data_IF_293820480922
#
_entry.id   IF_293820480922
#
_cell.length_a   1.000
_cell.length_b   1.000
_cell.length_c   1.000
_cell.angle_alpha   90.00
_cell.angle_beta   90.00
_cell.angle_gamma   90.00
#
_symmetry.space_group_name_H-M   'P 1'
#
loop_
_entity.id
_entity.type
_entity.pdbx_description
1 polymer ?
#
# COMPACT_ATOMS: atom_id res chain seq x y z
N UNK A 1 20.99 -3.09 0.93
CA UNK A 1 20.50 -4.42 1.01
C UNK A 1 19.22 -4.28 1.51
N UNK A 2 18.29 -5.36 0.33
CA UNK A 2 16.79 -5.05 0.80
C UNK A 2 16.96 -6.30 1.72
N UNK A 3 16.27 -5.34 3.13
CA UNK A 3 16.02 -6.22 4.45
C UNK A 3 14.41 -7.02 4.33
N UNK A 4 13.98 -8.23 4.50
CA UNK A 4 12.67 -8.04 5.10
C UNK A 4 12.20 -7.71 6.19
N UNK A 5 10.80 -7.18 6.20
CA UNK A 5 10.69 -6.02 7.47
C UNK A 5 10.31 -7.62 8.24
N UNK A 6 10.46 -7.64 9.59
CA UNK A 6 9.58 -8.22 10.67
C UNK A 6 8.75 -7.91 11.14
N UNK A 7 7.93 -8.61 12.20
CA UNK A 7 7.02 -8.10 12.79
C UNK A 7 7.12 -6.55 13.67
N UNK A 8 8.58 -6.44 14.39
CA UNK A 8 9.00 -5.33 15.11
C UNK A 8 8.86 -4.17 14.10
N UNK A 9 9.18 -4.10 12.91
CA UNK A 9 9.34 -2.90 12.05
C UNK A 9 7.85 -2.88 11.95
N UNK A 10 6.91 -3.55 12.16
CA UNK A 10 5.47 -2.64 12.05
C UNK A 10 5.15 -1.98 13.04
N UNK A 11 5.20 -2.86 14.23
CA UNK A 11 5.15 -2.36 15.60
C UNK A 11 5.88 -0.37 15.78
N UNK A 12 7.09 -0.72 15.31
CA UNK A 12 7.29 0.52 15.23
C UNK A 12 7.02 1.62 14.07
N UNK A 13 6.60 0.96 12.72
CA UNK A 13 5.70 1.46 11.50
C UNK A 13 4.75 2.37 12.41
N UNK A 14 3.79 1.47 13.47
CA UNK A 14 2.35 1.97 13.81
C UNK A 14 2.69 2.81 14.57
N UNK A 15 3.87 2.90 15.56
CA UNK A 15 4.54 3.93 16.57
C UNK A 15 4.78 5.18 16.18
N UNK A 16 5.34 5.17 14.50
CA UNK A 16 6.04 6.40 13.90
C UNK A 16 4.86 7.03 13.07
N UNK A 17 3.50 5.93 12.54
CA UNK A 17 2.28 6.55 12.12
C UNK A 17 1.73 7.04 13.08
N UNK A 18 1.20 6.81 13.91
CA UNK A 18 0.02 7.34 14.72
C UNK A 18 -0.74 8.69 14.72
N UNK A 19 0.15 9.42 14.63
CA UNK A 19 0.00 11.07 15.02
C UNK A 19 -0.96 11.45 13.71
N UNK A 20 -0.29 10.44 12.59
CA UNK A 20 -1.13 11.39 11.17
C UNK A 20 -1.96 10.33 10.79
N UNK A 21 -2.37 8.70 10.96
CA UNK A 21 -2.75 7.95 10.23
C UNK A 21 -4.86 8.10 11.21
N UNK A 22 -5.66 7.55 10.96
CA UNK A 22 -7.14 7.11 10.96
C UNK A 22 -6.78 6.30 11.68
N UNK A 23 -7.52 5.80 13.32
CA UNK A 23 -7.32 4.39 13.48
C UNK A 23 -9.02 3.88 13.19
N UNK A 24 -8.92 3.25 11.81
CA UNK A 24 -9.65 3.23 10.73
C UNK A 24 -11.09 2.03 11.92
N UNK A 25 -12.53 2.31 12.32
CA UNK A 25 -13.37 1.26 12.63
C UNK A 25 -13.11 -0.22 11.74
N UNK A 26 -13.45 -0.94 12.84
CA UNK A 26 -14.05 -2.44 12.80
C UNK A 26 -15.45 -2.81 12.42
N UNK A 27 -16.12 -3.10 11.51
CA UNK A 27 -17.67 -3.55 11.51
C UNK A 27 -17.66 -4.43 11.45
N UNK A 28 -19.08 -5.01 11.69
CA UNK A 28 -19.43 -6.59 11.84
C UNK A 28 -21.31 -6.18 10.92
N UNK A 29 -21.81 -7.36 10.42
CA UNK A 29 -23.11 -7.59 10.09
C UNK A 29 -23.63 -8.78 10.33
N UNK A 30 -24.83 -8.95 11.03
CA UNK A 30 -25.72 -9.99 11.30
C UNK A 30 -26.20 -10.73 10.53
N UNK A 31 -26.36 -9.84 8.94
CA UNK A 31 -26.24 -11.11 7.96
C UNK A 31 -25.11 -11.54 7.33
N UNK A 32 -24.09 -11.22 7.13
CA UNK A 32 -22.89 -11.67 7.07
C UNK A 32 -22.45 -12.71 7.77
N UNK A 33 -22.71 -12.58 9.07
CA UNK A 33 -22.27 -13.68 10.09
C UNK A 33 -23.17 -14.92 10.01
N UNK A 34 -24.47 -14.77 9.39
CA UNK A 34 -25.70 -15.50 9.46
C UNK A 34 -25.42 -16.80 7.73
N UNK A 35 -25.18 -15.89 7.04
CA UNK A 35 -24.62 -16.73 6.04
C UNK A 35 -23.40 -17.07 6.09
N UNK A 36 -22.66 -16.73 6.97
CA UNK A 36 -21.32 -17.49 6.91
C UNK A 36 -21.59 -18.46 8.11
N UNK A 37 -22.14 -18.85 8.86
CA UNK A 37 -22.78 -19.54 10.18
C UNK A 37 -20.95 -18.90 11.06
N UNK A 38 -20.02 -17.91 11.04
CA UNK A 38 -19.02 -17.30 11.62
C UNK A 38 -18.99 -15.57 12.19
N UNK A 39 -18.45 -15.43 13.04
CA UNK A 39 -18.42 -13.61 13.25
C UNK A 39 -16.65 -13.49 12.29
N UNK A 40 -17.58 -12.43 11.50
CA UNK A 40 -16.79 -11.75 10.24
C UNK A 40 -16.85 -10.38 10.62
N UNK A 41 -15.44 -9.69 10.78
CA UNK A 41 -15.12 -8.54 11.11
C UNK A 41 -14.50 -8.12 9.59
N UNK A 42 -15.21 -6.09 9.61
CA UNK A 42 -13.91 -5.65 8.48
C UNK A 42 -13.09 -4.46 8.79
N UNK A 43 -12.51 -5.05 8.65
CA UNK A 43 -11.02 -3.17 8.48
C UNK A 43 -11.28 -2.15 7.98
N UNK A 44 -11.74 -1.60 7.97
CA UNK A 44 -12.57 -0.33 7.00
C UNK A 44 -11.67 0.65 6.71
N UNK A 45 -10.60 0.06 5.78
CA UNK A 45 -9.57 0.93 5.02
C UNK A 45 -9.95 2.17 4.42
N UNK A 46 -11.12 1.81 3.81
CA UNK A 46 -11.71 2.74 3.12
C UNK A 46 -11.71 4.01 3.83
N UNK A 47 -11.64 4.22 5.33
CA UNK A 47 -11.77 5.09 5.80
C UNK A 47 -10.91 6.16 6.35
N UNK A 48 -9.54 5.95 6.35
CA UNK A 48 -8.46 5.99 6.43
C UNK A 48 -7.99 7.08 5.22
N UNK A 49 -7.23 7.79 5.77
CA UNK A 49 -6.55 9.37 5.03
C UNK A 49 -6.24 8.60 3.66
N UNK A 50 -6.85 9.88 2.71
CA UNK A 50 -6.63 9.35 0.93
C UNK A 50 -7.90 8.14 0.73
N UNK A 51 -8.67 7.52 1.70
CA UNK A 51 -9.97 6.76 1.36
C UNK A 51 -8.82 4.85 1.02
N UNK A 52 -7.82 5.35 1.67
CA UNK A 52 -7.08 3.85 1.39
C UNK A 52 -6.11 3.02 2.18
N UNK A 53 -5.81 2.05 2.88
CA UNK A 53 -4.43 1.90 3.14
C UNK A 53 -3.39 2.26 3.17
N UNK A 54 -3.18 2.55 1.58
CA UNK A 54 -1.79 3.13 1.12
C UNK A 54 -0.69 4.09 2.21
N UNK A 55 -1.98 4.94 2.68
CA UNK A 55 -1.60 6.48 3.39
C UNK A 55 -0.26 5.76 4.20
N UNK A 56 -0.77 4.43 5.42
CA UNK A 56 0.10 3.69 5.96
C UNK A 56 1.72 3.79 5.95
N UNK A 57 1.63 3.03 4.94
CA UNK A 57 3.30 3.09 4.54
C UNK A 57 3.78 3.96 3.86
N UNK A 58 3.08 5.00 3.03
CA UNK A 58 3.14 6.25 2.44
C UNK A 58 4.15 7.27 3.84
N UNK A 59 3.07 6.91 4.74
CA UNK A 59 3.69 8.05 5.88
C UNK A 59 5.04 7.43 6.46
N UNK A 60 4.76 6.33 6.63
CA UNK A 60 5.79 4.91 7.32
C UNK A 60 7.07 5.52 6.77
N UNK A 61 7.07 5.77 5.43
CA UNK A 61 8.30 5.19 4.30
C UNK A 61 8.95 6.80 4.64
N UNK A 62 8.40 7.94 4.34
CA UNK A 62 8.64 9.13 4.23
C UNK A 62 9.03 9.77 5.33
N UNK A 63 8.23 9.44 6.98
CA UNK A 63 9.08 9.60 8.36
C UNK A 63 10.13 9.21 8.44
N UNK A 64 10.56 8.50 7.91
CA UNK A 64 12.53 7.74 8.25
C UNK A 64 12.84 8.67 7.06
N UNK A 65 12.70 9.40 6.38
CA UNK A 65 13.47 10.02 5.49
C UNK A 65 14.46 11.05 6.58
N UNK A 66 16.19 11.00 5.99
CA UNK A 66 17.09 11.67 6.88
C UNK A 66 16.58 12.95 6.33
N UNK A 67 17.33 14.23 6.39
CA UNK A 67 17.27 15.69 6.12
C UNK A 67 17.90 16.11 4.87
N UNK A 68 18.60 15.13 4.00
CA UNK A 68 19.25 15.43 2.76
C UNK A 68 18.09 14.81 1.43
N UNK A 69 17.28 13.70 2.32
CA UNK A 69 16.17 13.31 1.20
C UNK A 69 14.93 13.86 1.32
N UNK A 70 14.70 14.75 2.66
CA UNK A 70 13.75 15.58 2.94
C UNK A 70 13.57 17.02 1.74
N UNK A 71 14.88 17.18 2.06
CA UNK A 71 15.40 18.48 0.88
C UNK A 71 15.79 18.10 -0.59
N UNK A 72 15.59 16.48 -0.99
CA UNK A 72 15.63 16.48 -2.13
C UNK A 72 14.57 15.80 -2.64
N UNK A 73 13.92 15.48 -1.79
CA UNK A 73 12.10 15.23 -2.26
C UNK A 73 11.96 13.68 -2.70
N UNK A 74 10.87 13.57 -2.81
CA UNK A 74 10.33 12.01 -2.71
C UNK A 74 9.42 11.93 -4.35
N UNK A 75 10.11 10.87 -5.29
CA UNK A 75 9.74 10.21 -6.52
C UNK A 75 8.65 9.30 -6.49
N UNK A 76 7.70 9.19 -7.17
CA UNK A 76 6.80 7.44 -7.09
C UNK A 76 6.04 7.85 -8.54
N UNK A 77 5.85 6.05 -8.87
CA UNK A 77 5.13 5.99 -10.32
C UNK A 77 3.88 5.39 -9.56
N UNK A 78 2.55 5.79 -9.46
CA UNK A 78 1.39 4.52 -9.36
C UNK A 78 -0.04 5.82 -10.56
N UNK A 79 -0.69 4.69 -10.64
CA UNK A 79 -2.21 5.43 -11.25
C UNK A 79 -3.22 5.83 -10.85
N UNK A 80 -2.93 5.50 -8.91
CA UNK A 80 -3.85 6.20 -8.29
C UNK A 80 -3.49 6.51 -6.90
N UNK A 81 -4.04 5.03 -5.93
CA UNK A 81 -4.30 5.48 -4.36
C UNK A 81 -2.71 5.56 -3.68
N UNK A 82 -1.32 5.12 -4.27
CA UNK A 82 -0.43 5.09 -3.79
C UNK A 82 0.41 6.74 -4.16
N UNK A 83 -0.19 7.62 -4.81
CA UNK A 83 0.39 8.69 -5.81
C UNK A 83 -0.58 9.78 -4.47
N UNK A 84 -1.79 9.87 -4.16
CA UNK A 84 -2.45 10.26 -3.07
C UNK A 84 -2.05 9.74 -1.74
N UNK A 85 -1.27 9.01 -1.46
CA UNK A 85 -0.83 8.44 -0.31
C UNK A 85 0.62 9.24 -0.07
N UNK A 86 1.44 9.45 -1.20
CA UNK A 86 2.42 10.14 -1.00
C UNK A 86 2.44 11.46 -1.19
N UNK A 87 1.46 12.05 -2.04
CA UNK A 87 1.22 13.47 -1.88
C UNK A 87 0.83 14.12 -0.60
N UNK A 88 -0.01 13.61 -0.15
CA UNK A 88 -0.63 13.71 1.59
C UNK A 88 0.48 13.70 2.19
N UNK A 89 1.36 12.71 2.52
CA UNK A 89 1.96 12.20 3.57
C UNK A 89 3.33 13.26 3.15
N UNK A 90 3.68 13.47 1.64
CA UNK A 90 5.28 14.83 1.68
C UNK A 90 4.43 15.97 2.24
N UNK A 91 3.36 15.84 1.90
CA UNK A 91 2.37 17.82 2.60
C UNK A 91 2.51 17.90 3.55
N UNK A 92 2.44 16.76 4.41
CA UNK A 92 2.28 16.76 5.90
C UNK A 92 3.63 16.99 6.49
N UNK A 93 4.80 16.34 5.68
CA UNK A 93 6.10 16.31 5.99
C UNK A 93 6.77 17.27 5.70
N UNK A 94 6.23 18.60 4.77
CA UNK A 94 7.30 19.77 4.23
C UNK A 94 8.07 18.52 3.24
N UNK A 95 7.73 17.69 2.31
CA UNK A 95 8.88 16.74 1.56
C UNK A 95 8.29 17.28 -0.09
N UNK A 96 8.66 17.62 -0.94
CA UNK A 96 8.07 17.71 -2.20
C UNK A 96 8.10 16.55 -2.71
N UNK A 97 6.75 16.53 -3.44
CA UNK A 97 6.67 14.92 -4.09
C UNK A 97 6.31 15.19 -5.64
N UNK A 98 7.12 14.40 -6.40
CA UNK A 98 6.59 14.24 -8.09
C UNK A 98 6.80 12.68 -8.00
N UNK A 99 5.13 12.73 -8.95
CA UNK A 99 4.21 11.74 -8.93
C UNK A 99 4.36 11.12 -10.75
N UNK A 100 4.72 9.68 -10.69
CA UNK A 100 4.79 9.91 -12.19
C UNK A 100 3.34 9.06 -12.41
N UNK A 101 2.23 9.63 -12.98
CA UNK A 101 0.92 9.04 -13.24
C UNK A 101 0.57 9.04 -15.14
N UNK A 102 0.17 8.06 -15.19
CA UNK A 102 -0.68 8.28 -16.83
C UNK A 102 -1.42 8.82 -17.28
N UNK A 103 -1.53 9.15 -18.53
CA UNK A 103 -2.43 10.53 -19.29
C UNK A 103 -3.87 10.01 -18.77
N UNK A 104 -4.29 8.79 -19.01
CA UNK A 104 -5.38 8.24 -18.85
C UNK A 104 -6.07 7.94 -17.33
N UNK A 105 -5.28 8.19 -16.33
CA UNK A 105 -5.82 8.11 -15.06
C UNK A 105 -6.77 8.90 -14.33
N UNK A 106 -7.87 8.18 -13.66
CA UNK A 106 -8.83 8.37 -13.33
C UNK A 106 -9.14 10.15 -12.83
N UNK A 107 -9.96 10.93 -13.32
CA UNK A 107 -9.70 12.57 -13.31
C UNK A 107 -9.85 12.93 -11.72
N UNK A 108 -10.39 12.25 -10.79
CA UNK A 108 -10.53 12.08 -9.44
C UNK A 108 -8.95 12.04 -8.44
N UNK A 109 -8.21 11.22 -9.10
CA UNK A 109 -7.27 10.72 -8.67
C UNK A 109 -5.61 11.65 -8.89
N UNK A 110 -6.29 12.64 -10.26
CA UNK A 110 -5.22 13.39 -10.42
C UNK A 110 -5.66 14.45 -9.52
N UNK A 111 -6.64 14.98 -9.56
CA UNK A 111 -7.41 16.21 -9.01
C UNK A 111 -6.93 16.26 -7.37
N UNK A 112 -6.94 14.76 -6.91
CA UNK A 112 -6.65 14.69 -5.44
C UNK A 112 -5.22 14.93 -5.17
N UNK A 113 -4.53 13.89 -6.40
CA UNK A 113 -3.02 13.87 -5.98
C UNK A 113 -2.33 15.82 -5.96
N UNK A 114 -2.90 16.42 -7.10
CA UNK A 114 -3.05 17.85 -7.14
C UNK A 114 -3.00 19.20 -5.61
N UNK A 115 -4.16 18.55 -5.30
CA UNK A 115 -4.97 18.96 -4.06
C UNK A 115 -4.16 18.87 -2.75
N UNK A 116 -3.66 17.26 -2.86
CA UNK A 116 -1.93 17.00 -2.02
C UNK A 116 -0.74 18.11 -2.16
N UNK A 117 -0.89 18.87 -3.44
CA UNK A 117 0.28 19.31 -3.51
C UNK A 117 1.87 18.49 -4.03
N UNK A 118 1.12 17.66 -4.87
CA UNK A 118 2.04 16.78 -5.78
C UNK A 118 2.22 17.10 -6.84
N UNK A 119 3.55 17.27 -7.65
CA UNK A 119 4.02 17.56 -8.99
C UNK A 119 3.60 16.52 -9.72
N UNK A 120 2.79 16.37 -10.75
CA UNK A 120 2.14 15.37 -11.40
C UNK A 120 3.43 15.46 -12.96
N UNK A 121 4.01 14.45 -12.90
CA UNK A 121 4.64 14.01 -14.28
C UNK A 121 4.20 13.00 -15.23
N UNK A 122 3.28 13.46 -16.40
CA UNK A 122 2.02 12.45 -17.24
C UNK A 122 3.26 11.89 -18.15
N UNK A 123 2.53 10.49 -18.35
CA UNK A 123 3.46 9.12 -19.39
C UNK A 123 2.19 8.88 -19.86
N UNK A 124 2.54 8.27 -21.08
CA UNK A 124 1.30 7.22 -21.98
C UNK A 124 1.88 6.00 -21.94
N UNK A 125 1.07 5.10 -20.69
CA UNK A 125 1.35 3.74 -20.26
C UNK A 125 0.89 2.85 -21.40
N UNK A 126 0.80 2.87 -22.43
CA UNK A 126 1.09 1.81 -24.04
C UNK A 126 1.85 2.33 -24.48
N UNK A 127 3.22 3.15 -24.22
CA UNK A 127 4.19 3.73 -25.26
C UNK A 127 5.57 3.62 -24.19
N UNK A 128 5.40 4.36 -23.09
CA UNK A 128 6.64 4.43 -22.06
C UNK A 128 6.51 3.79 -20.45
N UNK A 129 7.76 3.33 -20.07
CA UNK A 129 7.62 3.12 -18.97
C UNK A 129 7.88 3.66 -17.83
N UNK A 130 6.95 3.73 -16.41
CA UNK A 130 6.48 4.74 -15.87
C UNK A 130 8.09 4.58 -14.23
N UNK A 131 8.49 2.99 -14.55
CA UNK A 131 9.99 3.03 -13.72
C UNK A 131 10.75 3.26 -14.38
N UNK A 132 11.31 3.35 -15.24
CA UNK A 132 12.48 4.01 -16.24
C UNK A 132 12.32 5.62 -15.77
N UNK A 133 11.14 6.20 -16.25
CA UNK A 133 10.83 7.95 -15.59
C UNK A 133 11.06 8.08 -14.51
N UNK A 134 10.84 7.16 -13.32
CA UNK A 134 10.98 7.09 -11.62
C UNK A 134 12.00 7.23 -11.47
N UNK A 135 13.15 6.33 -12.59
CA UNK A 135 14.34 5.83 -11.61
C UNK A 135 15.47 7.33 -12.24
N UNK A 136 15.03 7.55 -13.80
CA UNK A 136 15.29 8.72 -14.00
C UNK A 136 15.47 9.92 -13.76
N UNK A 137 14.36 10.18 -13.03
CA UNK A 137 13.94 11.13 -12.00
C UNK A 137 14.85 11.28 -10.78
N UNK A 138 14.95 10.20 -10.04
CA UNK A 138 15.45 10.01 -9.25
C UNK A 138 16.79 10.34 -9.29
N UNK A 139 17.83 9.96 -10.03
CA UNK A 139 18.88 9.87 -10.33
C UNK A 139 18.75 11.59 -10.96
N UNK A 140 18.63 11.67 -12.17
CA UNK A 140 18.76 13.48 -12.37
C UNK A 140 18.63 13.87 -11.04
N UNK A 141 17.60 14.37 -10.12
CA UNK A 141 17.46 15.38 -9.49
C UNK A 141 18.05 14.91 -7.99
N UNK A 142 18.34 13.73 -7.62
CA UNK A 142 18.66 13.41 -6.08
C UNK A 142 17.63 13.12 -5.32
N UNK A 143 16.19 12.41 -5.70
CA UNK A 143 15.42 12.17 -5.02
C UNK A 143 15.16 10.70 -4.64
N UNK A 144 14.61 10.66 -3.63
CA UNK A 144 14.11 9.26 -3.29
C UNK A 144 13.10 8.83 -3.99
N UNK A 145 13.27 7.16 -4.66
CA UNK A 145 12.08 6.75 -5.30
C UNK A 145 11.07 5.54 -4.62
N UNK A 146 10.17 5.92 -3.97
CA UNK A 146 9.63 4.73 -3.15
C UNK A 146 8.18 4.39 -4.06
N UNK A 147 8.30 2.98 -4.40
CA UNK A 147 7.78 2.25 -5.16
C UNK A 147 6.50 1.92 -3.97
N UNK A 148 5.32 1.32 -4.84
CA UNK A 148 3.86 1.19 -4.30
C UNK A 148 3.93 0.40 -3.61
N UNK A 149 4.67 -1.08 -3.78
CA UNK A 149 4.48 -2.08 -2.69
C UNK A 149 5.78 -2.92 -2.73
N UNK A 150 6.60 -3.01 -3.36
CA UNK A 150 8.34 -3.42 -3.23
C UNK A 150 9.55 -2.52 -2.21
N UNK A 151 8.72 -2.64 -0.85
CA UNK A 151 9.88 -1.87 0.24
C UNK A 151 9.59 -2.18 0.88
N UNK A 152 10.47 -1.94 2.04
CA UNK A 152 10.20 -2.79 3.46
C UNK A 152 9.87 -1.85 4.38
N UNK A 153 9.83 -0.47 4.35
CA UNK A 153 9.03 0.75 4.92
C UNK A 153 7.79 0.76 4.64
N UNK A 154 7.00 0.41 3.55
CA UNK A 154 5.60 0.31 2.89
C UNK A 154 5.20 -0.70 3.31
N UNK A 155 6.00 -2.20 3.07
CA UNK A 155 5.15 -3.36 3.89
C UNK A 155 4.95 -2.84 5.08
N UNK A 156 6.27 -2.39 5.87
CA UNK A 156 5.50 -2.72 7.64
C UNK A 156 4.60 -1.75 7.76
N UNK A 157 4.47 -0.78 7.19
CA UNK A 157 2.97 0.41 7.28
C UNK A 157 2.10 -0.33 7.09
N UNK A 158 1.75 -0.70 5.96
CA UNK A 158 0.72 -1.41 6.04
C UNK A 158 0.18 -2.86 6.54
N UNK A 159 0.76 -3.08 7.26
CA UNK A 159 0.77 -4.59 8.22
C UNK A 159 0.24 -3.86 9.46
N UNK A 160 0.77 -2.58 9.35
CA UNK A 160 -0.20 -1.71 10.92
C UNK A 160 -1.88 -1.48 10.93
N UNK A 161 -2.54 -2.15 9.68
CA UNK A 161 -4.02 -2.21 9.46
C UNK A 161 -4.67 -3.46 10.67
N UNK A 162 -3.52 -4.69 9.60
CA UNK A 162 -4.11 -5.89 10.26
C UNK A 162 -3.92 -6.04 12.06
N UNK A 163 -2.30 -5.55 12.49
CA UNK A 163 -1.93 -5.08 13.74
C UNK A 163 -3.15 -4.50 14.61
N UNK A 164 -3.90 -3.39 13.93
CA UNK A 164 -4.91 -2.73 14.53
C UNK A 164 -6.30 -3.59 14.67
N UNK A 165 -6.23 -4.22 13.78
CA UNK A 165 -7.29 -5.27 13.43
C UNK A 165 -7.28 -6.34 15.05
N UNK A 166 -6.01 -6.91 15.03
CA UNK A 166 -5.86 -8.32 15.62
C UNK A 166 -6.16 -7.50 17.15
N UNK A 167 -4.93 -6.19 17.47
CA UNK A 167 -5.37 -5.20 18.89
C UNK A 167 -7.07 -5.12 19.15
N UNK A 168 -8.04 -5.40 18.34
CA UNK A 168 -8.98 -4.84 18.27
C UNK A 168 -10.18 -6.44 18.67
N UNK A 169 -9.94 -7.19 18.08
CA UNK A 169 -11.06 -8.24 17.77
C UNK A 169 -10.57 -9.68 18.35
N UNK A 170 -8.93 -9.26 19.07
CA UNK A 170 -8.62 -10.11 19.07
C UNK A 170 -7.98 -11.28 17.67
N UNK A 171 -7.96 -13.01 18.20
CA UNK A 171 -7.14 -14.15 17.23
C UNK A 171 -8.25 -14.64 16.49
N UNK A 172 -8.10 -14.28 15.18
CA UNK A 172 -8.83 -14.65 13.80
C UNK A 172 -8.80 -16.01 13.59
N UNK A 173 -9.55 -16.96 12.75
CA UNK A 173 -9.26 -18.33 12.18
C UNK A 173 -8.40 -17.95 10.56
N UNK A 174 -9.35 -17.00 10.23
CA UNK A 174 -8.89 -16.74 8.73
C UNK A 174 -8.59 -15.22 8.67
N UNK A 175 -8.04 -14.34 7.19
CA UNK A 175 -7.36 -13.27 7.56
C UNK A 175 -7.49 -13.32 5.56
N UNK A 176 -8.53 -12.57 5.30
CA UNK A 176 -8.41 -12.00 3.98
C UNK A 176 -7.98 -10.99 3.36
N UNK A 177 -7.13 -10.48 2.80
CA UNK A 177 -6.21 -9.42 1.78
C UNK A 177 -6.43 -9.43 0.18
N UNK A 178 -7.19 -8.44 -0.21
CA UNK A 178 -6.59 -7.81 -1.61
C UNK A 178 -5.18 -8.02 -1.61
N UNK A 179 -4.72 -8.82 -2.83
CA UNK A 179 -3.33 -8.82 -3.50
C UNK A 179 -3.33 -7.93 -5.03
N UNK A 180 -2.71 -7.04 -5.06
CA UNK A 180 -1.91 -6.70 -6.47
C UNK A 180 -0.55 -7.19 -6.46
N UNK A 181 0.56 -6.25 -5.98
CA UNK A 181 1.74 -6.53 -5.78
C UNK A 181 2.63 -6.86 -4.58
N UNK A 182 1.51 -7.28 -3.84
CA UNK A 182 1.37 -8.12 -2.52
C UNK A 182 1.89 -7.01 -1.09
N UNK A 183 2.20 -6.12 -0.95
CA UNK A 183 2.55 -4.86 -0.10
C UNK A 183 1.89 -5.39 1.36
N UNK A 184 0.82 -5.18 0.70
CA UNK A 184 -0.78 -5.03 2.02
C UNK A 184 -0.64 -6.66 2.70
N UNK A 185 -0.80 -7.83 1.58
CA UNK A 185 -0.60 -9.11 2.30
C UNK A 185 0.62 -9.24 2.84
N UNK A 186 1.82 -8.73 2.51
CA UNK A 186 3.04 -9.61 3.19
C UNK A 186 3.41 -8.80 4.40
N UNK A 187 2.29 -7.65 4.91
CA UNK A 187 2.77 -6.83 6.07
C UNK A 187 1.63 -7.37 6.78
N UNK A 188 0.52 -7.80 6.34
CA UNK A 188 -0.40 -8.34 7.36
C UNK A 188 -0.44 -10.00 7.77
N UNK A 189 0.24 -10.56 6.75
CA UNK A 189 1.22 -11.78 7.10
C UNK A 189 1.74 -11.51 8.56
N UNK A 190 2.84 -11.10 8.38
CA UNK A 190 3.76 -10.61 9.63
C UNK A 190 2.70 -10.34 10.63
N UNK A 191 1.74 -9.11 10.33
CA UNK A 191 0.76 -9.17 11.80
C UNK A 191 0.34 -10.02 12.67
N UNK A 192 -0.22 -11.29 11.45
CA UNK A 192 -1.04 -12.22 11.78
C UNK A 192 -0.13 -13.31 12.67
N UNK A 193 1.29 -13.71 11.54
CA UNK A 193 2.18 -14.76 12.58
C UNK A 193 2.33 -14.17 13.53
N UNK A 194 2.43 -13.19 14.52
CA UNK A 194 2.86 -12.82 15.50
C UNK A 194 1.45 -12.63 16.73
N UNK A 195 0.23 -12.05 16.19
CA UNK A 195 -0.83 -11.73 16.37
C UNK A 195 -1.96 -12.94 17.05
N UNK A 196 -2.04 -14.02 15.93
CA UNK A 196 -2.65 -14.94 15.48
C UNK A 196 -2.23 -16.17 15.01
N UNK A 197 -1.23 -16.81 15.92
CA UNK A 197 -0.26 -17.63 14.72
C UNK A 197 -0.48 -18.77 14.18
N UNK A 198 -2.25 -19.14 14.62
CA UNK A 198 -3.10 -19.95 14.31
C UNK A 198 -3.73 -19.54 12.48
N UNK A 199 -3.47 -18.40 12.36
CA UNK A 199 -4.76 -17.82 11.93
C UNK A 199 -4.08 -18.08 10.37
N UNK A 200 -5.31 -18.65 9.36
CA UNK A 200 -4.65 -18.94 7.91
C UNK A 200 -5.07 -17.26 6.74
N UNK A 201 -3.75 -17.37 6.31
CA UNK A 201 -4.04 -15.82 5.53
C UNK A 201 -4.13 -15.86 4.35
N UNK A 202 -5.25 -15.57 3.07
CA UNK A 202 -5.22 -15.69 2.23
C UNK A 202 -5.00 -14.36 1.14
N UNK A 203 -4.52 -14.54 0.51
CA UNK A 203 -4.52 -13.18 -0.57
C UNK A 203 -5.28 -13.24 -1.62
N UNK A 204 -6.18 -12.36 -2.10
CA UNK A 204 -7.14 -12.80 -3.06
C UNK A 204 -7.29 -11.74 -4.40
N UNK A 205 -7.37 -12.07 -5.65
CA UNK A 205 -6.40 -11.28 -6.45
C UNK A 205 -7.60 -11.25 -7.32
N UNK A 206 -8.01 -10.85 -8.88
CA UNK A 206 -8.89 -10.78 -9.76
C UNK A 206 -8.66 -12.47 -10.40
N UNK A 207 -9.83 -13.01 -11.17
CA UNK A 207 -9.62 -14.30 -12.06
C UNK A 207 -8.97 -14.23 -13.20
N UNK A 208 -8.40 -12.80 -13.73
CA UNK A 208 -7.68 -12.43 -15.06
C UNK A 208 -6.72 -11.71 -14.52
N UNK A 209 -6.18 -11.65 -13.44
CA UNK A 209 -4.54 -11.30 -12.75
C UNK A 209 -4.26 -11.62 -11.34
N UNK A 210 -4.47 -13.32 -11.90
CA UNK A 210 -4.03 -14.10 -11.07
C UNK A 210 -2.15 -15.15 -10.73
N UNK A 211 -0.87 -13.31 -10.97
CA UNK A 211 -0.04 -13.79 -11.49
C UNK A 211 0.44 -14.24 -10.21
N UNK A 212 0.00 -14.01 -8.97
CA UNK A 212 0.52 -13.81 -7.05
C UNK A 212 -0.11 -15.39 -6.82
N UNK A 213 -0.98 -15.97 -7.45
CA UNK A 213 -1.62 -17.49 -6.78
C UNK A 213 -0.53 -18.00 -8.11
N UNK A 214 -0.20 -17.60 -9.66
CA UNK A 214 0.71 -18.46 -9.97
C UNK A 214 2.20 -18.78 -9.40
N UNK A 215 2.27 -17.47 -9.35
CA UNK A 215 3.85 -17.04 -8.51
C UNK A 215 3.91 -18.45 -7.23
N UNK A 216 2.73 -18.71 -6.17
CA UNK A 216 2.74 -18.80 -5.25
C UNK A 216 2.97 -20.27 -5.57
N UNK A 217 2.40 -20.71 -6.30
CA UNK A 217 2.16 -22.40 -6.86
C UNK A 217 3.34 -22.71 -7.13
N UNK A 218 4.19 -22.16 -8.05
CA UNK A 218 5.22 -22.41 -8.70
C UNK A 218 6.71 -22.14 -8.07
N UNK A 219 6.39 -21.16 -6.74
CA UNK A 219 7.60 -20.93 -6.15
C UNK A 219 8.67 -19.93 -6.90
N UNK A 220 8.34 -19.76 -7.70
CA UNK A 220 9.06 -18.23 -8.49
C UNK A 220 7.82 -16.92 -8.80
N UNK A 221 8.32 -16.04 -9.18
CA UNK A 221 7.73 -14.80 -9.71
C UNK A 221 7.30 -14.85 -11.31
N UNK A 222 6.11 -15.06 -11.37
CA UNK A 222 4.86 -14.83 -12.56
C UNK A 222 4.99 -13.73 -12.87
N UNK A 223 4.84 -13.73 -14.42
CA UNK A 223 5.10 -12.50 -14.83
C UNK A 223 3.62 -12.49 -16.00
N UNK A 224 2.71 -11.47 -16.46
CA UNK A 224 1.96 -11.84 -17.32
C UNK A 224 1.32 -10.54 -18.27
N UNK A 225 0.69 -10.42 -19.04
CA UNK A 225 0.33 -9.13 -19.06
C UNK A 225 -0.77 -8.59 -18.59
N UNK A 226 -0.75 -7.17 -18.50
CA UNK A 226 -1.46 -5.98 -17.82
C UNK A 226 -2.94 -6.47 -17.82
N UNK A 227 -3.86 -7.02 -16.61
CA UNK A 227 -5.20 -7.78 -16.93
C UNK A 227 -6.95 -7.20 -17.16
N UNK A 228 -7.10 -7.07 -17.96
CA UNK A 228 -8.17 -6.53 -18.12
C UNK A 228 -9.43 -7.14 -17.07
N UNK A 229 -9.56 -5.91 -16.05
CA UNK A 229 -10.24 -6.15 -14.88
C UNK A 229 -10.90 -5.03 -14.45
N UNK A 230 -12.16 -4.57 -13.49
CA UNK A 230 -12.56 -3.65 -12.58
C UNK A 230 -11.90 -3.60 -11.75
N UNK A 231 -11.16 -4.17 -10.78
CA UNK A 231 -9.96 -4.26 -9.78
C UNK A 231 -8.59 -3.24 -10.02
N UNK A 232 -8.60 -2.18 -10.61
CA UNK A 232 -7.89 -1.02 -11.22
C UNK A 232 -6.22 -1.11 -10.37
N UNK A 233 -6.53 -1.77 -9.34
CA UNK A 233 -5.56 -1.46 -8.24
C UNK A 233 -5.06 -2.84 -8.10
N UNK A 234 -5.24 -4.04 -8.79
CA UNK A 234 -4.81 -5.07 -8.85
C UNK A 234 -3.17 -5.10 -9.82
#
# INVERSE_FOLDING_TARGET
MKFVPDYNAIAEALSRIKPYINKTPVFTSTTVNEIFNAQVYFKCENYQKTGEFKFRGAMNALCQFNNEQKKAGVVTFSSGNHSQAIALAAKLLGITATIVMPQDAPQAKIIATQGYGGKIIFYDRYTEDREEIGHQLAEKHGMTLIPPFDHPHIIAGQGTAAKELFEKVGELDALFMPLGGGGLLSGSALSAAQLSPSCRVFGVEPATGNDGQQSFRQGKIVHIDTPETIADGA
#
